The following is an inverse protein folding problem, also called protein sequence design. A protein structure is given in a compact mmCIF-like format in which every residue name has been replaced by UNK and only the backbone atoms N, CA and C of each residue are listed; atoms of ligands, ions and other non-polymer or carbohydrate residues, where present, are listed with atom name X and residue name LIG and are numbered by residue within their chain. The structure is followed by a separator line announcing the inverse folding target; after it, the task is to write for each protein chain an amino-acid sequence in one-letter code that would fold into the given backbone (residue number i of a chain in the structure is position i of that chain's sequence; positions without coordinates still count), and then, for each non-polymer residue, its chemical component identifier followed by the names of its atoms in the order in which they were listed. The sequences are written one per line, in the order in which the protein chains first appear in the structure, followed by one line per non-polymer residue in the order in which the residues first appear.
data_IF_653259030559
#
_entry.id   IF_653259030559
#
_cell.length_a   1.000
_cell.length_b   1.000
_cell.length_c   1.000
_cell.angle_alpha   90.00
_cell.angle_beta   90.00
_cell.angle_gamma   90.00
#
_symmetry.space_group_name_H-M   'P 1'
#
loop_
_entity.id
_entity.type
_entity.pdbx_description
1 polymer ?
#
# COMPACT_ATOMS: atom_id res chain seq x y z
N UNK A 1 -3.32 4.11 12.93
CA UNK A 1 -3.61 2.99 12.04
C UNK A 1 -2.54 3.62 10.83
N UNK A 2 -3.06 5.26 10.60
CA UNK A 2 -1.70 6.15 10.19
C UNK A 2 -0.10 5.50 9.94
N UNK A 3 0.11 5.45 10.85
CA UNK A 3 1.44 5.33 11.61
C UNK A 3 2.07 3.79 10.59
N UNK A 4 1.44 2.91 10.43
CA UNK A 4 1.36 1.74 9.61
C UNK A 4 1.99 2.10 8.10
N UNK A 5 0.73 2.38 7.29
CA UNK A 5 1.25 3.41 5.98
C UNK A 5 2.64 4.36 6.10
N UNK A 6 2.49 5.12 7.38
CA UNK A 6 3.53 5.94 7.20
C UNK A 6 4.95 4.92 7.23
N UNK A 7 4.77 4.26 8.01
CA UNK A 7 6.52 3.25 8.18
C UNK A 7 6.57 2.58 6.54
N UNK A 8 4.84 1.38 6.53
CA UNK A 8 5.59 1.11 5.46
C UNK A 8 6.30 1.87 3.88
N UNK A 9 5.33 3.05 3.82
CA UNK A 9 6.30 4.29 2.71
C UNK A 9 7.49 4.28 2.95
N UNK A 10 8.49 4.31 3.92
CA UNK A 10 9.62 4.50 4.14
C UNK A 10 10.55 3.17 3.45
N UNK A 11 10.24 2.39 2.75
CA UNK A 11 10.63 1.17 2.82
C UNK A 11 10.93 1.66 1.21
N UNK A 12 12.37 1.85 0.81
CA UNK A 12 12.80 2.46 -0.18
C UNK A 12 13.05 2.01 -1.57
N UNK A 13 13.10 0.47 -1.26
CA UNK A 13 12.78 -0.06 -2.51
C UNK A 13 12.18 -1.71 -2.37
N UNK A 14 10.70 -2.35 -2.82
CA UNK A 14 10.17 -3.32 -2.89
C UNK A 14 10.24 -3.98 -4.28
N UNK A 15 10.86 -4.82 -4.30
CA UNK A 15 10.71 -6.38 -5.17
C UNK A 15 9.11 -6.42 -5.52
N UNK A 16 8.68 -7.06 -6.65
CA UNK A 16 7.55 -7.75 -6.89
C UNK A 16 6.68 -8.10 -5.76
N UNK A 17 7.38 -9.45 -5.81
CA UNK A 17 6.72 -10.24 -4.72
C UNK A 17 6.73 -9.50 -2.75
N UNK A 18 7.96 -8.29 -2.77
CA UNK A 18 7.51 -8.00 -1.52
C UNK A 18 6.35 -7.21 -1.33
N UNK A 19 5.76 -6.10 -2.46
CA UNK A 19 4.75 -5.80 -2.77
C UNK A 19 3.51 -6.67 -2.40
N UNK A 20 3.50 -7.69 -3.17
CA UNK A 20 2.53 -8.92 -2.86
C UNK A 20 2.37 -8.84 -1.69
N UNK A 21 3.62 -9.13 -0.51
CA UNK A 21 3.38 -10.07 0.63
C UNK A 21 3.09 -9.21 1.43
N UNK A 22 3.71 -7.61 1.29
CA UNK A 22 3.16 -6.37 2.06
C UNK A 22 1.44 -6.07 2.19
N UNK A 23 1.00 -6.30 0.72
CA UNK A 23 -0.37 -5.99 0.55
C UNK A 23 -1.42 -7.54 1.24
N UNK A 24 -0.33 -8.04 1.33
CA UNK A 24 -1.20 -9.19 2.48
C UNK A 24 -1.60 -9.47 3.44
N UNK A 25 0.02 -8.74 4.04
CA UNK A 25 -0.15 -8.45 5.18
C UNK A 25 -1.11 -6.76 5.86
N UNK A 26 -0.99 -6.19 5.02
CA UNK A 26 -1.76 -5.42 5.37
C UNK A 26 -3.38 -5.78 5.34
N UNK A 27 -3.75 -6.54 4.18
CA UNK A 27 -5.22 -7.43 4.38
C UNK A 27 -5.13 -7.98 5.04
N UNK A 28 -4.17 -9.03 6.29
CA UNK A 28 -4.71 -9.78 7.17
C UNK A 28 -4.94 -8.70 8.56
N UNK A 29 -4.03 -7.55 8.48
CA UNK A 29 -4.09 -6.94 9.66
C UNK A 29 -5.55 -6.12 9.20
N UNK A 30 -6.34 -5.94 7.58
CA UNK A 30 -7.38 -4.75 8.16
C UNK A 30 -8.67 -5.91 8.25
N UNK A 31 -8.75 -7.10 8.30
CA UNK A 31 -9.40 -8.06 9.14
C UNK A 31 -9.63 -8.50 10.16
N UNK A 32 -8.24 -8.34 11.04
CA UNK A 32 -8.04 -8.66 11.83
C UNK A 32 -9.12 -7.25 12.64
N UNK A 33 -8.79 -6.45 12.27
CA UNK A 33 -9.53 -4.70 13.16
C UNK A 33 -10.74 -4.97 12.47
N UNK A 34 -11.50 -5.43 11.70
CA UNK A 34 -12.91 -5.79 11.02
C UNK A 34 -13.48 -6.58 12.38
N UNK A 35 -12.33 -7.95 12.19
CA UNK A 35 -13.28 -8.84 13.16
C UNK A 35 -13.37 -8.14 15.30
N UNK A 36 -12.62 -7.22 15.23
CA UNK A 36 -12.85 -6.34 16.70
C UNK A 36 -13.57 -5.68 16.82
N UNK A 37 -14.39 -5.38 15.66
CA UNK A 37 -15.64 -4.14 15.56
C UNK A 37 -15.01 -2.72 14.91
N UNK A 38 -13.72 -2.66 14.39
CA UNK A 38 -13.39 -1.20 14.07
C UNK A 38 -13.12 -1.12 13.16
N UNK A 39 -13.26 -0.05 12.08
CA UNK A 39 -12.79 0.16 10.63
C UNK A 39 -11.70 0.60 10.28
N UNK A 40 -11.03 -0.90 9.05
CA UNK A 40 -9.84 0.11 8.92
C UNK A 40 -9.30 1.09 8.26
N UNK A 41 -8.27 1.50 8.18
CA UNK A 41 -7.91 2.69 7.92
C UNK A 41 -7.45 3.26 6.10
N UNK A 42 -8.29 4.09 5.35
CA UNK A 42 -8.40 4.20 4.41
C UNK A 42 -7.17 4.24 3.51
N UNK A 43 -6.30 4.86 4.57
CA UNK A 43 -4.69 4.96 3.88
C UNK A 43 -3.67 3.97 3.37
N UNK A 44 -4.33 2.61 4.97
CA UNK A 44 -3.51 1.55 4.78
C UNK A 44 -4.39 0.74 3.10
N UNK A 45 -5.72 0.45 3.12
CA UNK A 45 -6.76 0.01 2.17
C UNK A 45 -6.15 0.75 0.99
N UNK A 46 -5.84 1.78 0.81
CA UNK A 46 -5.56 2.86 -0.47
C UNK A 46 -4.02 2.25 -0.70
N UNK A 47 -2.93 2.31 0.01
CA UNK A 47 -1.54 1.18 -0.01
C UNK A 47 -1.97 -0.14 -0.87
N UNK A 48 -2.67 -1.21 0.01
CA UNK A 48 -2.82 -1.91 -0.37
C UNK A 48 -3.18 -2.58 -2.01
N UNK A 49 -3.98 -1.26 -2.33
CA UNK A 49 -4.44 -1.40 -3.71
C UNK A 49 -3.32 -0.91 -4.76
N UNK A 50 -2.75 0.26 -4.33
CA UNK A 50 -2.01 0.49 -5.14
C UNK A 50 -0.01 -0.43 -4.84
N UNK A 51 -0.09 -0.92 -4.08
CA UNK A 51 0.86 -2.27 -4.47
C UNK A 51 0.64 -3.13 -5.26
N UNK A 52 -0.80 -3.54 -5.25
CA UNK A 52 -1.09 -4.73 -6.38
C UNK A 52 -0.86 -4.24 -7.70
N UNK A 53 -1.14 -2.88 -8.04
CA UNK A 53 -1.12 -2.49 -9.43
C UNK A 53 -0.43 -3.24 -10.34
N UNK A 54 -0.77 -3.20 -11.69
CA UNK A 54 0.36 -3.57 -12.44
C UNK A 54 1.42 -2.44 -12.84
N UNK A 55 2.56 -2.19 -12.92
CA UNK A 55 3.29 -1.32 -13.39
C UNK A 55 2.66 0.01 -14.20
N UNK A 56 2.01 -0.74 -15.28
CA UNK A 56 1.42 0.60 -16.40
C UNK A 56 0.38 1.02 -15.62
N UNK A 57 -0.69 0.07 -15.21
CA UNK A 57 -1.80 1.03 -14.24
C UNK A 57 -1.21 1.69 -13.06
N UNK A 58 -0.04 1.69 -12.34
CA UNK A 58 0.77 2.71 -11.89
C UNK A 58 0.96 3.49 -11.99
N UNK A 59 1.64 3.66 -13.55
CA UNK A 59 1.83 4.92 -13.99
C UNK A 59 0.79 5.83 -14.38
N UNK A 60 -0.32 5.62 -14.56
CA UNK A 60 -1.82 6.26 -15.19
C UNK A 60 -2.54 5.85 -14.02
N UNK A 61 -2.46 6.03 -12.33
CA UNK A 61 -3.27 5.59 -11.99
C UNK A 61 -3.18 6.92 -11.27
N UNK A 62 -4.80 7.30 -10.44
CA UNK A 62 -5.53 8.77 -10.38
C UNK A 62 -6.43 8.45 -9.21
N UNK A 63 -7.06 9.43 -8.36
CA UNK A 63 -7.86 9.22 -7.50
C UNK A 63 -7.19 9.03 -5.98
N UNK A 64 -6.04 8.35 -5.95
CA UNK A 64 -5.35 8.83 -4.62
C UNK A 64 -4.95 10.14 -4.17
N UNK A 65 -4.69 9.80 -3.06
CA UNK A 65 -3.72 11.03 -1.95
C UNK A 65 -2.31 11.07 -3.15
N UNK A 66 -2.25 11.95 -3.69
CA UNK A 66 -0.84 12.52 -4.30
C UNK A 66 0.67 11.90 -3.63
N UNK A 67 0.58 12.47 -2.35
CA UNK A 67 2.26 11.74 -1.53
C UNK A 67 2.18 10.58 -1.14
N UNK A 68 1.03 9.85 -1.08
CA UNK A 68 1.05 8.22 -1.19
C UNK A 68 1.00 7.65 -2.31
N UNK A 69 0.94 8.40 -3.95
CA UNK A 69 1.28 7.52 -4.68
C UNK A 69 2.51 8.04 -5.40
N UNK A 70 3.50 9.16 -5.03
CA UNK A 70 4.34 9.35 -5.13
C UNK A 70 5.12 8.60 -4.78
N UNK A 71 4.96 8.24 -3.48
CA UNK A 71 5.75 7.11 -2.46
C UNK A 71 5.96 5.64 -3.09
N UNK A 72 4.54 5.17 -3.34
CA UNK A 72 4.55 3.91 -4.04
C UNK A 72 5.29 4.14 -5.38
N UNK A 73 4.82 4.64 -5.95
CA UNK A 73 6.02 4.70 -7.54
C UNK A 73 7.40 4.75 -7.45
N UNK A 74 8.10 5.74 -6.31
CA UNK A 74 9.40 5.04 -5.97
C UNK A 74 9.35 4.06 -5.58
N UNK A 75 8.89 3.65 -4.10
CA UNK A 75 9.33 2.35 -3.39
C UNK A 75 9.17 1.20 -4.71
N UNK A 76 8.27 1.21 -5.72
CA UNK A 76 8.11 0.35 -6.65
C UNK A 76 9.20 0.01 -7.87
N UNK A 77 10.38 1.34 -8.07
CA UNK A 77 10.53 1.52 -9.64
C UNK A 77 11.79 -0.08 -9.06
N UNK A 78 11.51 -0.53 -10.31
CA UNK A 78 12.37 -1.87 -11.00
C UNK A 78 13.90 -1.00 -10.85
N UNK A 79 15.47 -1.67 -10.32
CA UNK A 79 16.68 -1.12 -10.51
C UNK A 79 16.77 -2.35 -12.00
#
# INVERSE_FOLDING_TARGET
MNRYAEIALRIRQLSRSGAQQLAADIEYLCNVVEDLGLVPSENLQQLKALLLLKPDDLKTASGYPAPLLAAVREMRKAK
#
